data_IF_148020650140
#
_entry.id   IF_148020650140
#
_cell.length_a   1.000
_cell.length_b   1.000
_cell.length_c   1.000
_cell.angle_alpha   90.00
_cell.angle_beta   90.00
_cell.angle_gamma   90.00
#
_symmetry.space_group_name_H-M   'P 1'
#
loop_
_entity.id
_entity.type
_entity.pdbx_description
1 polymer ?
#
# COMPACT_ATOMS: atom_id res chain seq x y z
N UNK A 1 8.49 3.07 -20.43
CA UNK A 1 9.93 2.68 -19.46
C UNK A 1 9.89 0.88 -19.89
N UNK A 2 9.94 0.25 -19.90
CA UNK A 2 10.23 -1.47 -20.05
C UNK A 2 10.46 -2.27 -18.85
N UNK A 3 9.75 -1.95 -17.80
CA UNK A 3 9.91 -2.96 -16.31
C UNK A 3 9.13 -4.30 -17.02
N UNK A 4 9.66 -4.90 -16.17
CA UNK A 4 9.74 -6.60 -16.60
C UNK A 4 9.33 -7.22 -14.46
N UNK A 5 8.64 -7.75 -14.45
CA UNK A 5 8.08 -8.86 -13.06
C UNK A 5 7.96 -10.43 -13.81
N UNK A 6 8.37 -11.11 -12.48
CA UNK A 6 7.94 -12.58 -13.16
C UNK A 6 6.84 -13.07 -12.28
N UNK A 7 6.12 -13.57 -12.83
CA UNK A 7 4.73 -13.82 -11.68
C UNK A 7 5.06 -15.20 -11.39
N UNK A 8 4.50 -15.69 -9.92
CA UNK A 8 4.26 -14.71 -9.05
C UNK A 8 4.95 -13.75 -8.54
N UNK A 9 4.59 -12.74 -8.70
CA UNK A 9 5.02 -11.58 -7.80
C UNK A 9 4.06 -10.80 -7.49
N UNK A 10 3.81 -10.21 -6.01
CA UNK A 10 2.69 -9.28 -5.40
C UNK A 10 3.62 -8.20 -5.27
N UNK A 11 2.86 -6.95 -5.88
CA UNK A 11 3.05 -5.70 -5.43
C UNK A 11 1.86 -4.47 -4.44
N UNK A 12 3.04 -3.80 -3.86
CA UNK A 12 1.97 -2.94 -3.30
C UNK A 12 0.71 -2.11 -4.27
N UNK A 13 -0.43 -1.62 -3.13
CA UNK A 13 -1.14 -1.26 -4.63
C UNK A 13 0.04 0.22 -4.92
N UNK A 14 -0.26 1.20 -5.84
CA UNK A 14 0.38 1.80 -6.18
C UNK A 14 1.73 2.41 -6.51
N UNK A 15 2.38 1.08 -5.77
CA UNK A 15 3.89 0.65 -6.55
C UNK A 15 4.15 0.90 -7.47
N UNK A 16 5.21 2.32 -7.92
CA UNK A 16 6.13 2.30 -9.04
C UNK A 16 7.29 1.36 -9.08
N UNK A 17 6.99 0.80 -10.51
CA UNK A 17 7.75 -0.40 -10.85
C UNK A 17 8.82 0.14 -12.18
N UNK A 18 10.29 -0.37 -11.65
CA UNK A 18 11.15 0.31 -12.42
C UNK A 18 12.54 -0.98 -12.63
N UNK A 19 12.25 -1.56 -14.11
CA UNK A 19 13.69 -2.77 -14.01
C UNK A 19 12.92 -3.99 -14.09
N UNK A 20 14.22 -5.28 -14.08
CA UNK A 20 13.64 -6.71 -14.21
C UNK A 20 13.98 -7.04 -13.07
N UNK A 21 12.71 -7.69 -12.54
CA UNK A 21 12.36 -8.35 -11.31
C UNK A 21 11.84 -9.57 -11.51
N UNK A 22 12.88 -10.21 -11.21
CA UNK A 22 13.11 -12.20 -12.13
C UNK A 22 12.41 -12.96 -10.60
N UNK A 23 12.32 -12.31 -9.48
CA UNK A 23 12.33 -12.56 -8.21
C UNK A 23 10.68 -12.52 -7.76
N UNK A 24 10.36 -13.49 -7.22
CA UNK A 24 8.88 -13.63 -6.71
C UNK A 24 8.74 -13.21 -5.48
N UNK A 25 9.10 -12.00 -5.49
CA UNK A 25 8.91 -10.66 -4.59
C UNK A 25 6.98 -10.80 -3.28
N UNK A 26 7.15 -10.41 -2.53
CA UNK A 26 5.89 -10.29 -2.11
C UNK A 26 6.00 -8.63 -0.98
N UNK A 27 5.35 -7.53 -2.05
CA UNK A 27 5.67 -6.30 -0.98
C UNK A 27 3.80 -5.63 -0.83
N UNK A 28 3.14 -6.97 -0.86
CA UNK A 28 1.61 -6.61 -0.66
C UNK A 28 1.27 -5.71 -0.03
N UNK A 29 1.98 -5.59 1.92
CA UNK A 29 2.19 -5.26 2.61
C UNK A 29 2.33 -3.40 2.26
N UNK A 30 3.18 -2.93 1.73
CA UNK A 30 4.02 -1.84 1.12
C UNK A 30 3.26 -1.07 0.33
N UNK A 31 2.47 -0.28 0.34
CA UNK A 31 1.35 0.56 -0.59
C UNK A 31 2.05 1.69 -0.58
N UNK A 32 2.12 2.47 -2.03
CA UNK A 32 2.69 3.59 -2.79
C UNK A 32 4.35 3.30 -2.74
N UNK A 33 4.65 2.39 -2.45
CA UNK A 33 6.28 1.83 -2.92
C UNK A 33 6.54 2.06 -4.24
N UNK A 34 8.26 2.98 -4.28
CA UNK A 34 8.93 2.19 -5.39
C UNK A 34 9.69 0.87 -5.30
N UNK A 35 9.33 0.05 -6.39
CA UNK A 35 10.46 -1.15 -6.59
C UNK A 35 10.82 -0.76 -7.40
N UNK A 36 12.40 -0.67 -7.42
CA UNK A 36 13.51 -0.82 -8.24
C UNK A 36 14.94 -2.01 -8.26
N UNK A 37 14.87 -2.05 -9.54
CA UNK A 37 16.09 -3.24 -9.78
C UNK A 37 17.55 -2.17 -9.85
N UNK A 38 18.37 -2.75 -9.15
CA UNK A 38 19.34 -2.39 -9.51
C UNK A 38 20.86 -3.75 -8.86
N UNK A 39 21.91 -3.99 -9.86
CA UNK A 39 22.44 -4.83 -9.57
C UNK A 39 22.00 -5.94 -9.61
N UNK A 40 21.11 -6.12 -10.37
CA UNK A 40 20.29 -7.86 -10.34
C UNK A 40 19.34 -7.92 -9.13
N UNK A 41 19.06 -7.21 -8.08
CA UNK A 41 18.69 -6.94 -6.73
C UNK A 41 17.05 -5.87 -6.74
N UNK A 42 16.27 -6.69 -6.12
CA UNK A 42 15.08 -5.10 -6.13
C UNK A 42 14.92 -5.13 -5.05
N UNK A 43 15.17 -3.40 -4.80
CA UNK A 43 15.09 -2.58 -3.93
C UNK A 43 13.62 -1.52 -3.51
N UNK A 44 13.23 -1.85 -2.36
CA UNK A 44 11.65 -1.49 -2.11
C UNK A 44 12.49 -0.11 -1.35
N UNK A 45 11.72 0.81 -1.92
CA UNK A 45 11.08 2.06 -0.95
C UNK A 45 10.15 2.54 -0.78
N UNK A 46 9.85 1.67 1.16
CA UNK A 46 8.45 1.98 1.06
C UNK A 46 7.69 3.53 1.10
N UNK A 47 6.52 3.77 0.92
CA UNK A 47 6.21 4.67 1.04
C UNK A 47 6.44 6.05 0.11
N UNK A 48 7.06 5.41 -0.95
CA UNK A 48 8.39 6.46 -1.36
C UNK A 48 7.09 7.48 -2.56
N UNK A 49 6.21 6.63 -2.99
CA UNK A 49 5.30 7.10 -4.19
C UNK A 49 4.14 8.18 -3.33
N UNK A 50 3.76 8.06 -1.83
CA UNK A 50 3.66 9.16 -1.15
C UNK A 50 3.51 10.67 -1.87
N UNK A 51 4.77 10.88 -2.26
CA UNK A 51 5.16 12.35 -2.17
C UNK A 51 5.55 12.44 -3.79
N UNK A 52 4.87 11.74 -4.86
CA UNK A 52 4.93 11.76 -6.08
C UNK A 52 3.90 12.87 -6.63
N UNK A 53 4.39 13.95 -7.35
CA UNK A 53 2.90 14.11 -8.43
C UNK A 53 2.66 13.13 -9.46
N UNK A 54 3.19 11.90 -9.49
CA UNK A 54 2.26 10.98 -10.08
C UNK A 54 1.56 10.08 -9.85
N UNK A 55 1.59 10.15 -7.90
CA UNK A 55 0.57 10.02 -7.40
C UNK A 55 -0.72 10.78 -7.41
N UNK A 56 -0.69 11.75 -7.73
CA UNK A 56 -2.20 12.55 -7.23
C UNK A 56 -2.23 12.80 -8.57
N UNK A 57 -1.63 12.45 -10.12
CA UNK A 57 -2.28 13.03 -11.08
C UNK A 57 -3.14 11.82 -11.27
N UNK A 58 -2.47 10.14 -11.26
CA UNK A 58 -3.42 8.95 -11.61
C UNK A 58 -4.59 9.10 -10.15
N UNK A 59 -4.56 9.50 -9.09
CA UNK A 59 -5.71 9.36 -8.33
C UNK A 59 -6.57 10.46 -8.81
N UNK A 60 -6.59 11.45 -9.23
CA UNK A 60 -7.35 12.57 -9.97
C UNK A 60 -7.67 11.72 -11.51
N UNK A 61 -7.16 11.78 -12.13
CA UNK A 61 -6.69 11.15 -13.89
C UNK A 61 -8.11 10.01 -13.64
N UNK A 62 -8.01 9.01 -12.83
CA UNK A 62 -9.17 7.91 -13.29
C UNK A 62 -10.25 8.71 -13.02
N UNK A 63 -10.61 8.87 -11.67
CA UNK A 63 -12.37 9.89 -11.59
C UNK A 63 -12.77 10.19 -12.83
N UNK A 64 -11.69 11.34 -13.08
CA UNK A 64 -11.91 12.02 -14.39
C UNK A 64 -12.19 11.33 -15.63
N UNK A 65 -11.45 10.07 -15.85
CA UNK A 65 -11.77 9.54 -17.16
C UNK A 65 -13.17 8.23 -16.94
N UNK A 66 -13.53 8.23 -16.35
CA UNK A 66 -14.65 7.26 -15.64
C UNK A 66 -15.92 7.67 -16.69
N UNK A 67 -15.75 7.46 -18.13
CA UNK A 67 -17.20 7.32 -18.66
C UNK A 67 -17.87 6.29 -18.97
N UNK A 68 -18.44 5.87 -17.66
CA UNK A 68 -19.26 4.51 -17.77
C UNK A 68 -20.53 5.19 -17.76
N UNK A 69 -21.16 4.85 -18.99
CA UNK A 69 -23.00 4.75 -19.00
C UNK A 69 -23.86 3.90 -18.04
N UNK A 70 -23.16 2.82 -17.72
CA UNK A 70 -24.28 1.83 -17.14
C UNK A 70 -23.08 0.97 -15.91
N UNK A 71 -23.11 1.23 -15.31
CA UNK A 71 -22.03 0.98 -13.65
C UNK A 71 -22.85 -0.37 -13.14
N UNK A 72 -22.11 -1.58 -13.40
CA UNK A 72 -23.09 -2.72 -13.44
C UNK A 72 -21.55 -3.48 -12.08
N UNK A 73 -20.41 -2.75 -12.44
CA UNK A 73 -18.98 -2.82 -11.43
C UNK A 73 -19.04 -1.07 -10.24
N UNK A 74 -19.05 -2.09 -8.72
CA UNK A 74 -18.77 -0.78 -7.46
C UNK A 74 -17.48 -0.74 -7.97
N UNK A 75 -16.70 0.92 -8.17
CA UNK A 75 -15.74 1.42 -8.25
C UNK A 75 -15.46 2.51 -7.52
N UNK A 76 -14.46 1.79 -6.35
CA UNK A 76 -14.28 3.42 -5.65
C UNK A 76 -12.74 3.77 -5.42
N UNK A 77 -13.41 5.08 -6.01
CA UNK A 77 -11.97 5.85 -6.27
C UNK A 77 -11.05 6.57 -5.10
N UNK A 78 -11.22 6.27 -4.01
CA UNK A 78 -11.05 7.43 -3.09
C UNK A 78 -9.78 6.39 -2.67
N UNK A 79 -8.48 7.19 -2.43
CA UNK A 79 -7.09 7.08 -2.22
C UNK A 79 -7.15 7.17 -0.04
N UNK A 80 -8.36 7.75 0.17
CA UNK A 80 -8.41 7.37 1.83
C UNK A 80 -9.36 6.64 2.27
N UNK A 81 -8.86 5.56 2.23
CA UNK A 81 -10.01 3.74 2.35
C UNK A 81 -9.32 3.35 3.86
N UNK A 82 -9.65 2.63 4.17
CA UNK A 82 -9.96 1.44 4.76
C UNK A 82 -8.82 0.33 4.84
N UNK A 83 -8.81 0.16 3.60
CA UNK A 83 -8.05 -1.05 2.58
C UNK A 83 -6.98 -0.62 2.56
N UNK A 84 -6.16 0.73 2.17
CA UNK A 84 -4.91 0.83 1.99
C UNK A 84 -4.22 1.94 3.41
N UNK A 85 -5.35 2.19 3.92
CA UNK A 85 -5.05 2.63 5.51
C UNK A 85 -4.72 1.60 6.24
N UNK A 86 -5.37 0.48 6.13
CA UNK A 86 -5.26 -0.84 6.71
C UNK A 86 -3.28 -1.20 6.74
N UNK A 87 -3.13 -1.52 4.89
CA UNK A 87 -1.70 -1.79 4.09
C UNK A 87 -0.97 -1.17 5.15
N UNK A 88 -1.12 0.35 5.17
CA UNK A 88 0.21 1.36 5.63
C UNK A 88 0.46 1.31 7.11
N UNK A 89 -0.56 0.86 7.64
CA UNK A 89 -0.53 0.65 9.26
C UNK A 89 0.14 -1.05 9.52
N UNK A 90 0.14 -2.00 8.65
CA UNK A 90 0.97 -2.94 8.53
C UNK A 90 2.79 -2.85 8.17
N UNK A 91 2.29 -1.85 6.96
CA UNK A 91 3.61 -1.25 6.72
C UNK A 91 4.96 -0.87 7.53
N UNK A 92 3.93 -0.28 8.83
CA UNK A 92 4.65 0.57 9.95
C UNK A 92 5.05 -0.44 10.72
N UNK A 93 4.31 -1.20 10.78
CA UNK A 93 4.44 -2.82 11.61
C UNK A 93 5.82 -3.20 11.56
N UNK A 94 5.78 -3.68 10.09
CA UNK A 94 6.89 -4.59 9.62
C UNK A 94 8.43 -3.80 9.29
N UNK A 95 7.75 -2.58 9.31
CA UNK A 95 9.09 -1.40 9.32
C UNK A 95 9.84 -1.95 11.18
N UNK A 96 9.32 -1.31 12.07
CA UNK A 96 9.90 -1.43 13.27
C UNK A 96 9.94 -2.44 13.60
N UNK A 97 9.55 -4.02 12.80
CA UNK A 97 9.65 -4.83 12.83
C UNK A 97 11.47 -5.77 12.40
N UNK A 98 11.24 -4.55 11.56
CA UNK A 98 12.50 -4.97 11.00
C UNK A 98 13.99 -4.39 11.71
N UNK A 99 13.74 -3.24 12.03
CA UNK A 99 14.50 -2.07 12.37
C UNK A 99 14.83 -2.98 13.83
N UNK A 100 13.54 -3.53 14.96
CA UNK A 100 14.10 -3.96 16.12
C UNK A 100 15.01 -5.02 15.98
N UNK A 101 14.76 -5.81 14.92
CA UNK A 101 15.91 -6.98 14.90
C UNK A 101 17.01 -6.42 14.37
N UNK A 102 17.41 -5.86 13.81
CA UNK A 102 18.82 -4.92 13.54
C UNK A 102 19.32 -3.86 13.36
N UNK A 103 19.29 -3.24 14.69
CA UNK A 103 18.45 -1.55 14.37
C UNK A 103 20.33 -0.85 13.78
N UNK A 104 21.35 -1.79 13.42
CA UNK A 104 22.36 -1.29 12.94
C UNK A 104 22.79 -1.62 11.59
N UNK A 105 21.66 -2.55 11.21
CA UNK A 105 21.82 -3.40 9.53
C UNK A 105 21.84 -1.92 8.72
N UNK A 106 22.86 -1.61 7.56
CA UNK A 106 22.64 -1.05 6.76
C UNK A 106 21.50 -1.28 5.44
N UNK A 107 20.98 -2.57 5.72
CA UNK A 107 20.19 -3.22 4.69
C UNK A 107 18.99 -4.32 5.51
N UNK A 108 17.90 -4.03 5.01
CA UNK A 108 17.11 -5.20 5.49
C UNK A 108 16.57 -6.03 4.26
N UNK A 109 16.97 -7.91 4.44
CA UNK A 109 16.09 -8.17 3.80
C UNK A 109 14.50 -8.44 3.78
N UNK A 110 13.58 -8.21 2.36
CA UNK A 110 11.94 -7.97 3.02
C UNK A 110 11.39 -8.91 1.47
N UNK A 111 11.01 -9.92 1.96
CA UNK A 111 10.03 -10.53 1.11
C UNK A 111 11.10 -10.99 -0.32
N UNK A 112 11.86 -11.23 0.06
CA UNK A 112 13.09 -11.29 -1.78
C UNK A 112 13.32 -9.96 -2.58
N UNK A 113 12.86 -8.83 -1.71
CA UNK A 113 13.58 -7.69 -1.87
C UNK A 113 14.23 -7.21 -0.85
N UNK A 114 14.93 -6.23 -0.79
CA UNK A 114 16.27 -5.06 -0.43
C UNK A 114 15.31 -3.69 0.40
N UNK A 115 15.61 -3.31 1.96
CA UNK A 115 15.30 -1.73 2.23
C UNK A 115 16.29 -1.69 2.82
N UNK A 116 16.88 -0.32 1.85
CA UNK A 116 17.94 0.28 3.02
C UNK A 116 17.84 1.07 3.85
N UNK A 117 18.57 0.91 4.96
CA UNK A 117 18.08 1.79 6.16
C UNK A 117 17.38 3.49 6.25
N UNK A 118 18.04 3.73 5.19
CA UNK A 118 17.52 5.38 5.22
C UNK A 118 16.22 5.01 4.13
N UNK A 119 15.51 4.28 3.22
CA UNK A 119 14.44 3.86 2.99
C UNK A 119 13.64 3.49 3.84
N UNK A 120 13.69 2.89 4.86
CA UNK A 120 13.09 2.25 6.16
C UNK A 120 12.43 3.28 7.11
N UNK A 121 14.07 4.32 7.46
CA UNK A 121 12.97 5.45 8.42
C UNK A 121 12.72 6.34 7.63
N UNK A 122 12.64 7.01 6.27
CA UNK A 122 11.92 7.50 5.23
C UNK A 122 10.31 7.18 5.01
N UNK A 123 10.65 5.68 5.25
CA UNK A 123 8.90 4.85 5.00
C UNK A 123 8.38 5.32 5.91
N UNK A 124 8.73 4.92 7.22
CA UNK A 124 8.22 5.07 8.58
C UNK A 124 7.16 6.76 8.79
N UNK A 125 8.27 7.68 8.37
CA UNK A 125 7.77 8.99 8.70
C UNK A 125 6.45 9.33 7.57
N UNK A 126 6.73 8.77 6.08
CA UNK A 126 5.98 8.90 5.31
C UNK A 126 4.62 8.30 5.32
N UNK A 127 4.83 6.92 6.09
CA UNK A 127 3.15 6.73 6.26
C UNK A 127 2.75 6.82 7.19
N UNK A 128 3.49 6.95 8.60
CA UNK A 128 3.00 7.97 9.72
C UNK A 128 1.89 9.04 9.41
N UNK A 129 2.60 9.92 8.22
CA UNK A 129 1.81 11.21 7.96
C UNK A 129 0.55 10.70 7.14
N UNK A 130 0.67 10.12 6.06
CA UNK A 130 -0.52 9.59 5.22
C UNK A 130 -1.55 9.06 6.01
N UNK A 131 -0.88 7.45 7.29
CA UNK A 131 -1.87 7.38 8.19
C UNK A 131 -2.90 8.42 8.44
N UNK A 132 -2.23 9.31 9.08
CA UNK A 132 -3.32 10.52 9.63
C UNK A 132 -4.24 11.14 9.19
N UNK A 133 -3.45 11.42 8.20
CA UNK A 133 -3.98 12.43 6.86
C UNK A 133 -5.78 11.60 6.36
N UNK A 134 -4.92 10.61 6.12
CA UNK A 134 -6.51 9.34 5.68
C UNK A 134 -7.75 9.39 6.84
N UNK A 135 -7.13 9.11 8.02
CA UNK A 135 -7.74 8.52 9.22
C UNK A 135 -8.34 10.07 9.30
N UNK A 136 -8.16 11.45 9.34
CA UNK A 136 -8.69 12.68 9.64
C UNK A 136 -9.74 12.54 8.54
N UNK A 137 -9.49 12.30 7.01
CA UNK A 137 -10.45 12.51 5.87
C UNK A 137 -11.75 11.54 6.20
N UNK A 138 -11.57 10.40 6.50
CA UNK A 138 -12.15 9.52 7.31
C UNK A 138 -13.11 9.53 8.18
N UNK A 139 -12.60 9.99 9.17
CA UNK A 139 -13.28 10.27 10.53
C UNK A 139 -13.99 11.37 10.34
N UNK A 140 -14.09 12.63 9.72
CA UNK A 140 -14.60 13.19 9.36
C UNK A 140 -15.93 13.24 8.64
N UNK A 141 -15.78 12.44 7.38
CA UNK A 141 -17.04 11.73 6.70
C UNK A 141 -17.78 10.52 7.61
N UNK A 142 -17.59 9.56 8.74
CA UNK A 142 -17.92 8.79 9.30
C UNK A 142 -18.93 9.44 10.57
N UNK A 143 -19.44 7.78 10.85
CA UNK A 143 -20.48 8.43 11.90
C UNK A 143 -19.72 7.24 12.76
N UNK A 144 -20.08 7.57 14.40
CA UNK A 144 -19.97 6.79 15.56
C UNK A 144 -20.95 5.22 15.16
N UNK A 145 -20.92 4.60 15.75
CA UNK A 145 -22.05 3.03 15.21
C UNK A 145 -21.57 1.98 16.60
N UNK A 146 -22.50 1.61 17.10
CA UNK A 146 -22.22 0.91 18.56
C UNK A 146 -22.15 -0.40 17.68
N UNK A 147 -22.30 -0.70 16.49
CA UNK A 147 -22.62 -1.62 16.09
C UNK A 147 -21.03 -2.34 15.39
N UNK A 148 -20.82 -1.66 14.78
CA UNK A 148 -19.37 -1.39 13.98
C UNK A 148 -18.11 -0.76 14.70
N UNK A 149 -17.40 -1.53 15.21
CA UNK A 149 -15.53 -1.32 15.84
C UNK A 149 -14.76 -0.95 15.01
N UNK A 150 -14.98 -1.29 13.71
CA UNK A 150 -13.64 -0.60 12.44
C UNK A 150 -12.43 -1.48 12.62
N UNK A 151 -12.34 -2.49 13.65
CA UNK A 151 -10.88 -2.95 13.79
C UNK A 151 -10.57 -4.62 12.73
N UNK A 152 -9.68 -4.69 12.50
CA UNK A 152 -9.11 -5.86 11.63
C UNK A 152 -8.43 -5.69 10.52
N UNK A 153 -8.27 -6.60 9.73
CA UNK A 153 -7.89 -6.70 8.40
C UNK A 153 -9.37 -5.92 7.76
N UNK A 154 -8.99 -4.92 6.40
CA UNK A 154 -10.23 -4.56 5.79
C UNK A 154 -9.79 -5.17 4.53
N UNK A 155 -10.30 -5.92 3.62
CA UNK A 155 -10.15 -6.22 2.43
C UNK A 155 -11.34 -5.28 0.94
N UNK A 156 -10.75 -4.84 0.21
CA UNK A 156 -11.57 -4.36 -1.01
C UNK A 156 -11.78 -5.77 -1.67
N UNK A 157 -13.03 -6.34 -1.49
CA UNK A 157 -14.53 -6.83 -2.06
C UNK A 157 -15.06 -6.44 -3.31
N UNK A 158 -14.41 -6.13 -4.89
CA UNK A 158 -15.23 -5.79 -5.71
C UNK A 158 -15.29 -4.46 -5.52
N UNK A 159 -15.01 -3.47 -5.17
CA UNK A 159 -14.74 -1.96 -4.56
C UNK A 159 -15.41 -1.76 -3.29
N UNK A 160 -15.94 -2.42 -2.52
CA UNK A 160 -16.32 -2.75 -1.06
C UNK A 160 -15.60 -3.05 -0.08
N UNK A 161 -15.28 -2.24 0.86
CA UNK A 161 -14.28 -2.00 1.87
C UNK A 161 -15.50 -3.10 3.05
N UNK A 162 -14.47 -4.64 3.41
CA UNK A 162 -15.28 -5.08 4.72
C UNK A 162 -14.42 -5.77 5.13
N UNK A 163 -14.28 -5.60 6.23
CA UNK A 163 -13.25 -6.37 7.38
C UNK A 163 -13.04 -8.26 6.88
N UNK A 164 -12.25 -8.67 7.02
CA UNK A 164 -12.17 -9.97 6.71
C UNK A 164 -12.98 -10.80 7.54
N UNK A 165 -12.96 -10.70 9.13
CA UNK A 165 -14.14 -10.79 9.48
C UNK A 165 -15.82 -11.13 9.31
N UNK A 166 -15.90 -10.08 8.61
CA UNK A 166 -17.34 -9.98 8.17
C UNK A 166 -17.42 -10.76 6.96
N UNK A 167 -16.13 -10.99 5.80
CA UNK A 167 -16.49 -11.81 5.00
C UNK A 167 -16.05 -13.27 5.40
N UNK A 168 -15.52 -13.56 6.57
CA UNK A 168 -15.43 -15.06 6.84
C UNK A 168 -17.08 -15.60 7.49
N UNK A 169 -17.33 -14.86 8.38
CA UNK A 169 -18.84 -14.89 8.44
C UNK A 169 -19.96 -14.95 7.51
N UNK A 170 -19.54 -14.61 6.52
CA UNK A 170 -20.23 -15.35 5.51
C UNK A 170 -20.33 -16.55 4.60
N UNK A 171 -18.84 -17.27 4.47
CA UNK A 171 -18.74 -18.52 4.03
C UNK A 171 -19.00 -19.95 5.15
#
# INVERSE_FOLDING_TARGET
SGAYVMSPALEGAFTMVMGHHTHHHDTSAFPFSYLIEKQERSFLMPGANLTSYGTVRDLEKWPARDGRTVQRDAINFEACNPYLTGAMLQAVDALHGLEEQDPDAAEYPCNKTVIRAAALRRGLKLYNKAIVAALGQMLDRGESSERYDGGGRWLDIAGQYVTKREVEALL
#
